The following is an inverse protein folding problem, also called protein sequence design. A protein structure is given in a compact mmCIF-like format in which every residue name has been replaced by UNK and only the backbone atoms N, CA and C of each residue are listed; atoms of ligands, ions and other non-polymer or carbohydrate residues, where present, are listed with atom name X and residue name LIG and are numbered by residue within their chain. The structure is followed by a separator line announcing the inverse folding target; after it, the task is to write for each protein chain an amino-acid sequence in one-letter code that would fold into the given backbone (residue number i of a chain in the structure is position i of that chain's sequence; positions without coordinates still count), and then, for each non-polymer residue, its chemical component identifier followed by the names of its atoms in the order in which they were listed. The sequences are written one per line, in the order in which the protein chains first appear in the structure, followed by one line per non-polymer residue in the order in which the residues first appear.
data_IF_805908468708
#
_entry.id   IF_805908468708
#
_cell.length_a   1.000
_cell.length_b   1.000
_cell.length_c   1.000
_cell.angle_alpha   90.00
_cell.angle_beta   90.00
_cell.angle_gamma   90.00
#
_symmetry.space_group_name_H-M   'P 1'
#
loop_
_entity.id
_entity.type
_entity.pdbx_description
1 polymer ?
2 non-polymer ?
3 non-polymer ?
4 non-polymer ?
5 non-polymer ?
6 water ?
#
# COMPACT_ATOMS: atom_id res chain seq x y z
N UNK A 10 6.48 -17.12 -6.09
CA UNK A 10 7.23 -16.26 -5.17
C UNK A 10 7.06 -14.78 -5.41
N UNK A 11 6.82 -14.05 -4.33
CA UNK A 11 6.87 -12.60 -4.26
C UNK A 11 8.35 -12.21 -4.46
N UNK A 12 8.70 -11.29 -5.39
CA UNK A 12 10.13 -11.04 -5.65
C UNK A 12 10.86 -10.35 -4.49
N UNK A 13 12.16 -10.62 -4.40
CA UNK A 13 13.02 -9.88 -3.49
C UNK A 13 13.17 -8.41 -4.00
N UNK A 14 13.59 -7.53 -3.12
CA UNK A 14 13.74 -6.12 -3.50
C UNK A 14 14.90 -6.00 -4.46
N UNK A 15 14.86 -5.03 -5.37
CA UNK A 15 15.96 -4.80 -6.33
C UNK A 15 17.06 -3.91 -5.76
N UNK A 16 16.80 -3.21 -4.66
CA UNK A 16 17.75 -2.27 -4.10
C UNK A 16 18.91 -2.87 -3.29
N UNK A 17 19.86 -2.04 -2.85
CA UNK A 17 21.02 -2.59 -2.13
C UNK A 17 20.78 -2.98 -0.67
N UNK A 18 19.66 -2.57 -0.06
CA UNK A 18 19.48 -2.79 1.38
C UNK A 18 18.80 -4.14 1.57
N UNK A 19 19.22 -4.90 2.57
CA UNK A 19 18.38 -5.98 3.14
C UNK A 19 17.08 -5.38 3.73
N UNK A 20 16.01 -6.17 3.69
CA UNK A 20 14.68 -5.78 4.12
C UNK A 20 14.24 -6.53 5.40
N UNK A 21 13.76 -5.76 6.36
CA UNK A 21 13.15 -6.29 7.58
C UNK A 21 11.67 -6.06 7.59
N UNK A 22 10.94 -6.76 8.44
CA UNK A 22 9.50 -6.55 8.51
C UNK A 22 9.01 -6.76 9.93
N UNK A 23 8.01 -5.96 10.36
CA UNK A 23 7.35 -6.18 11.65
C UNK A 23 5.96 -5.59 11.54
N UNK A 24 5.12 -5.84 12.55
CA UNK A 24 3.79 -5.27 12.65
C UNK A 24 3.68 -4.31 13.84
N UNK A 25 2.90 -3.23 13.68
CA UNK A 25 2.70 -2.25 14.75
C UNK A 25 1.22 -1.95 14.98
N UNK A 26 0.76 -2.14 16.20
CA UNK A 26 -0.59 -1.73 16.55
C UNK A 26 -0.58 -0.78 17.75
N UNK A 27 -0.98 0.47 17.54
CA UNK A 27 -1.08 1.45 18.62
C UNK A 27 -2.11 2.60 18.37
N UNK A 28 -3.08 2.85 19.28
CA UNK A 28 -3.42 1.99 20.41
C UNK A 28 -4.06 0.66 19.92
N UNK A 29 -4.56 -0.16 20.88
CA UNK A 29 -5.13 -1.48 20.65
C UNK A 29 -6.58 -1.45 20.10
N UNK A 30 -7.22 -0.27 20.06
CA UNK A 30 -8.66 -0.16 19.74
C UNK A 30 -8.88 -0.14 18.22
N UNK A 31 -10.15 -0.26 17.81
CA UNK A 31 -10.54 -0.13 16.41
C UNK A 31 -10.26 1.31 15.85
N UNK A 32 -9.95 2.31 16.72
CA UNK A 32 -9.59 3.68 16.32
C UNK A 32 -8.06 3.93 16.30
N UNK A 33 -7.30 2.95 16.79
CA UNK A 33 -5.84 3.01 16.82
C UNK A 33 -5.26 2.79 15.45
N UNK A 34 -3.92 2.87 15.35
CA UNK A 34 -3.26 2.58 14.09
C UNK A 34 -2.84 1.11 14.09
N UNK A 35 -3.03 0.44 12.92
CA UNK A 35 -2.48 -0.88 12.68
C UNK A 35 -1.69 -0.80 11.39
N UNK A 36 -0.41 -1.14 11.45
CA UNK A 36 0.38 -1.12 10.22
C UNK A 36 1.40 -2.29 10.15
N UNK A 37 1.79 -2.67 8.94
CA UNK A 37 2.93 -3.52 8.72
C UNK A 37 4.09 -2.65 8.24
N UNK A 38 5.25 -2.77 8.89
CA UNK A 38 6.40 -1.95 8.55
C UNK A 38 7.43 -2.73 7.74
N UNK A 39 7.86 -2.16 6.62
CA UNK A 39 9.01 -2.67 5.87
C UNK A 39 10.10 -1.64 5.96
N UNK A 40 11.32 -2.09 6.20
CA UNK A 40 12.38 -1.16 6.60
C UNK A 40 13.73 -1.70 6.21
N UNK A 41 14.75 -0.85 5.97
CA UNK A 41 16.10 -1.38 5.74
C UNK A 41 16.61 -2.05 7.00
N UNK A 42 17.19 -3.25 6.88
CA UNK A 42 17.50 -4.05 8.05
C UNK A 42 19.00 -4.27 8.22
N UNK A 43 19.43 -4.40 9.48
CA UNK A 43 20.83 -4.62 9.85
C UNK A 43 21.27 -6.01 9.36
N UNK A 44 20.38 -6.98 9.48
CA UNK A 44 20.70 -8.40 9.30
C UNK A 44 19.82 -9.03 8.24
N UNK A 45 20.27 -10.17 7.72
CA UNK A 45 19.67 -10.86 6.60
C UNK A 45 19.62 -12.38 6.82
N UNK A 46 19.55 -12.80 8.08
CA UNK A 46 19.49 -14.21 8.44
C UNK A 46 18.30 -14.52 9.36
N UNK A 47 17.24 -13.72 9.29
CA UNK A 47 16.01 -14.00 10.06
C UNK A 47 15.10 -14.87 9.23
N UNK A 48 14.07 -15.47 9.88
CA UNK A 48 12.99 -16.16 9.18
C UNK A 48 12.26 -15.18 8.29
N UNK A 49 11.86 -15.66 7.10
CA UNK A 49 11.04 -14.90 6.17
C UNK A 49 9.69 -14.57 6.83
N UNK A 50 8.98 -13.54 6.31
CA UNK A 50 7.72 -13.01 6.87
C UNK A 50 6.53 -13.83 6.34
N UNK A 51 5.66 -14.30 7.25
CA UNK A 51 4.43 -15.01 6.92
C UNK A 51 3.47 -14.03 6.19
N UNK A 52 3.03 -14.41 4.97
CA UNK A 52 2.34 -13.52 4.04
C UNK A 52 0.95 -13.15 4.54
N UNK A 53 0.16 -14.16 4.91
CA UNK A 53 -1.19 -13.90 5.44
C UNK A 53 -1.17 -14.60 6.81
N UNK A 54 -1.08 -13.86 7.92
CA UNK A 54 -0.70 -14.49 9.20
C UNK A 54 -1.82 -15.07 10.07
N UNK A 55 -3.09 -14.97 9.65
CA UNK A 55 -4.22 -15.49 10.45
C UNK A 55 -5.31 -16.05 9.54
N UNK A 56 -5.96 -17.14 10.01
CA UNK A 56 -7.05 -17.82 9.32
C UNK A 56 -8.22 -16.88 9.00
N UNK A 57 -8.45 -15.88 9.85
CA UNK A 57 -9.58 -14.97 9.65
C UNK A 57 -9.44 -14.15 8.37
N UNK A 58 -8.18 -13.84 7.96
CA UNK A 58 -7.95 -13.12 6.68
C UNK A 58 -8.47 -13.95 5.51
N UNK A 59 -8.20 -15.26 5.55
CA UNK A 59 -8.69 -16.22 4.55
C UNK A 59 -10.21 -16.31 4.50
N UNK A 60 -10.90 -16.35 5.67
CA UNK A 60 -12.36 -16.23 5.79
C UNK A 60 -12.88 -14.95 5.13
N UNK A 61 -12.26 -13.83 5.49
CA UNK A 61 -12.55 -12.54 4.89
C UNK A 61 -12.35 -12.51 3.39
N UNK A 62 -11.19 -13.00 2.91
CA UNK A 62 -10.97 -13.16 1.47
C UNK A 62 -12.08 -13.97 0.80
N UNK A 63 -12.51 -15.09 1.38
CA UNK A 63 -13.54 -15.88 0.67
C UNK A 63 -14.93 -15.12 0.60
N UNK A 64 -15.31 -14.44 1.69
CA UNK A 64 -16.47 -13.52 1.69
C UNK A 64 -16.33 -12.42 0.63
N UNK A 65 -15.13 -11.87 0.42
CA UNK A 65 -14.90 -10.81 -0.56
C UNK A 65 -14.95 -11.38 -1.97
N UNK A 66 -14.53 -12.64 -2.14
CA UNK A 66 -14.60 -13.30 -3.44
C UNK A 66 -16.02 -13.83 -3.78
N UNK A 67 -16.94 -13.71 -2.83
CA UNK A 67 -18.34 -14.17 -2.91
C UNK A 67 -18.50 -15.68 -2.84
N UNK A 68 -17.62 -16.37 -2.10
CA UNK A 68 -17.66 -17.83 -1.99
C UNK A 68 -18.06 -18.27 -0.58
N UNK A 69 -18.21 -19.62 -0.39
CA UNK A 69 -18.34 -20.31 0.92
C UNK A 69 -17.27 -19.76 1.87
N UNK A 70 -17.59 -19.51 3.15
CA UNK A 70 -16.51 -19.19 4.11
C UNK A 70 -15.52 -20.36 4.24
N UNK A 71 -16.00 -21.60 3.98
CA UNK A 71 -15.25 -22.84 3.92
C UNK A 71 -14.33 -22.89 2.71
N UNK A 72 -14.61 -22.08 1.66
CA UNK A 72 -13.66 -21.90 0.57
C UNK A 72 -12.43 -21.17 1.11
N UNK A 73 -12.59 -20.40 2.19
CA UNK A 73 -11.50 -19.75 2.91
C UNK A 73 -10.51 -20.75 3.51
N UNK A 74 -11.04 -21.85 4.10
CA UNK A 74 -10.26 -22.99 4.56
C UNK A 74 -9.39 -23.63 3.46
N UNK A 75 -9.87 -23.65 2.21
CA UNK A 75 -9.07 -24.18 1.09
C UNK A 75 -7.93 -23.17 0.71
N UNK A 76 -8.26 -21.89 0.67
CA UNK A 76 -7.25 -20.83 0.49
C UNK A 76 -6.18 -20.93 1.58
N UNK A 77 -6.59 -21.16 2.85
CA UNK A 77 -5.65 -21.34 3.95
C UNK A 77 -4.76 -22.58 3.74
N UNK A 78 -5.33 -23.70 3.30
CA UNK A 78 -4.61 -24.93 2.96
C UNK A 78 -3.54 -24.64 1.89
N UNK A 79 -3.87 -23.83 0.88
CA UNK A 79 -2.99 -23.57 -0.26
C UNK A 79 -1.95 -22.49 0.01
N UNK A 80 -2.29 -21.48 0.83
CA UNK A 80 -1.52 -20.24 0.94
C UNK A 80 -1.09 -19.90 2.37
N UNK A 81 -1.57 -20.65 3.37
CA UNK A 81 -1.37 -20.34 4.79
C UNK A 81 0.05 -20.42 5.32
N UNK A 82 0.97 -21.07 4.59
CA UNK A 82 2.38 -21.15 4.96
C UNK A 82 3.26 -20.31 4.00
N UNK A 83 2.65 -19.68 2.98
CA UNK A 83 3.41 -18.80 2.07
C UNK A 83 4.13 -17.67 2.84
N UNK A 84 5.37 -17.42 2.50
CA UNK A 84 6.09 -16.31 3.10
C UNK A 84 6.40 -15.27 2.05
N UNK A 85 6.98 -14.14 2.47
CA UNK A 85 7.41 -13.04 1.60
C UNK A 85 8.83 -12.70 2.03
N UNK A 86 9.77 -12.37 1.08
CA UNK A 86 11.19 -12.26 1.45
C UNK A 86 11.56 -10.97 2.21
N UNK A 87 11.10 -10.86 3.47
CA UNK A 87 11.57 -9.83 4.41
C UNK A 87 11.90 -10.49 5.72
N UNK A 88 12.98 -10.03 6.35
CA UNK A 88 13.47 -10.56 7.62
C UNK A 88 12.58 -10.18 8.74
N UNK A 89 11.84 -11.15 9.30
CA UNK A 89 10.84 -10.90 10.36
C UNK A 89 11.53 -10.42 11.61
N UNK A 90 11.14 -9.21 12.11
CA UNK A 90 11.69 -8.61 13.35
C UNK A 90 13.19 -8.31 13.32
N UNK A 91 13.80 -8.26 12.14
CA UNK A 91 15.23 -7.94 12.03
C UNK A 91 15.52 -6.56 12.69
N UNK A 92 16.69 -6.33 13.32
CA UNK A 92 17.01 -4.95 13.74
C UNK A 92 17.01 -3.98 12.53
N UNK A 93 16.53 -2.74 12.73
CA UNK A 93 16.60 -1.64 11.74
C UNK A 93 18.07 -1.37 11.42
N UNK A 94 18.41 -1.20 10.13
CA UNK A 94 19.75 -0.73 9.76
C UNK A 94 20.07 0.66 10.39
N UNK A 95 21.08 0.78 11.27
CA UNK A 95 21.35 2.09 11.87
C UNK A 95 22.20 3.00 10.97
N UNK A 96 22.31 4.27 11.39
CA UNK A 96 23.27 5.25 10.89
C UNK A 96 22.77 6.11 9.73
N UNK A 97 21.45 6.14 9.51
CA UNK A 97 20.81 6.77 8.35
C UNK A 97 19.38 7.18 8.65
N UNK A 98 19.00 8.38 8.18
CA UNK A 98 17.60 8.81 8.22
C UNK A 98 16.92 8.37 6.93
N UNK A 99 15.77 7.73 7.07
CA UNK A 99 15.04 7.16 5.93
C UNK A 99 13.77 7.96 5.55
N UNK A 100 13.55 8.24 4.24
CA UNK A 100 12.22 8.71 3.81
C UNK A 100 11.11 7.71 4.15
N UNK A 101 9.88 8.20 4.28
CA UNK A 101 8.72 7.43 4.73
C UNK A 101 7.64 7.43 3.71
N UNK A 102 7.15 6.22 3.40
CA UNK A 102 6.00 6.01 2.58
C UNK A 102 4.90 5.45 3.47
N UNK A 103 3.72 6.10 3.45
CA UNK A 103 2.54 5.46 4.02
C UNK A 103 1.82 4.83 2.80
N UNK A 104 1.41 3.56 2.90
CA UNK A 104 0.81 2.81 1.78
C UNK A 104 -0.64 2.40 2.16
N UNK A 105 -1.61 2.62 1.25
CA UNK A 105 -3.01 2.29 1.40
C UNK A 105 -3.47 1.18 0.47
N UNK A 106 -4.07 0.14 1.07
CA UNK A 106 -4.44 -1.06 0.33
C UNK A 106 -5.80 -0.85 -0.35
N UNK A 107 -6.11 -1.74 -1.31
CA UNK A 107 -7.36 -1.70 -2.04
C UNK A 107 -8.51 -2.38 -1.30
N UNK A 108 -9.68 -2.36 -1.95
CA UNK A 108 -10.89 -2.99 -1.42
C UNK A 108 -10.65 -4.51 -1.35
N UNK A 109 -11.11 -5.15 -0.27
CA UNK A 109 -10.90 -6.59 -0.09
C UNK A 109 -9.48 -6.98 0.29
N UNK A 110 -8.58 -6.00 0.38
CA UNK A 110 -7.19 -6.30 0.77
C UNK A 110 -6.98 -6.04 2.26
N UNK A 111 -5.74 -5.99 2.73
CA UNK A 111 -5.29 -5.72 4.12
C UNK A 111 -3.79 -5.40 4.05
N UNK A 112 -3.11 -5.18 5.19
CA UNK A 112 -1.78 -4.56 5.25
C UNK A 112 -0.64 -5.41 4.61
N UNK A 113 -0.83 -6.70 4.49
CA UNK A 113 0.26 -7.64 4.15
C UNK A 113 0.29 -7.90 2.60
N UNK A 114 -0.67 -7.35 1.84
CA UNK A 114 -0.86 -7.87 0.47
C UNK A 114 -0.14 -7.08 -0.63
N UNK A 115 0.76 -6.18 -0.20
CA UNK A 115 1.50 -5.33 -1.14
C UNK A 115 2.97 -5.34 -0.74
N UNK A 116 3.46 -6.53 -0.31
CA UNK A 116 4.87 -6.70 0.08
C UNK A 116 5.81 -6.60 -1.12
N UNK A 117 5.39 -7.01 -2.33
CA UNK A 117 6.32 -6.83 -3.48
C UNK A 117 6.70 -5.34 -3.58
N UNK A 118 5.70 -4.41 -3.50
CA UNK A 118 5.95 -2.95 -3.42
C UNK A 118 6.74 -2.51 -2.15
N UNK A 119 6.26 -2.89 -0.94
CA UNK A 119 6.84 -2.51 0.34
C UNK A 119 8.29 -2.94 0.54
N UNK A 120 8.62 -4.20 0.22
CA UNK A 120 9.98 -4.77 0.18
C UNK A 120 10.85 -4.02 -0.85
N UNK A 121 10.33 -3.77 -2.07
CA UNK A 121 11.19 -3.11 -3.04
C UNK A 121 11.56 -1.73 -2.59
N UNK A 122 10.59 -0.98 -2.02
CA UNK A 122 10.82 0.39 -1.51
C UNK A 122 11.82 0.34 -0.38
N UNK A 123 11.61 -0.58 0.59
CA UNK A 123 12.55 -0.77 1.70
C UNK A 123 13.95 -1.12 1.21
N UNK A 124 14.10 -1.97 0.18
CA UNK A 124 15.43 -2.36 -0.30
C UNK A 124 16.20 -1.17 -0.92
N UNK A 125 15.47 -0.09 -1.32
CA UNK A 125 16.08 1.14 -1.83
C UNK A 125 16.29 2.22 -0.73
N UNK A 126 16.00 1.87 0.52
CA UNK A 126 16.25 2.74 1.67
C UNK A 126 15.06 3.54 2.13
N UNK A 127 13.82 3.06 1.91
CA UNK A 127 12.59 3.67 2.51
C UNK A 127 12.13 2.89 3.76
N UNK A 128 11.49 3.58 4.69
CA UNK A 128 10.61 2.90 5.62
C UNK A 128 9.20 2.99 5.02
N UNK A 129 8.47 1.87 5.04
CA UNK A 129 7.14 1.79 4.45
C UNK A 129 6.17 1.35 5.53
N UNK A 130 5.18 2.18 5.80
CA UNK A 130 4.15 1.80 6.76
C UNK A 130 2.88 1.46 5.97
N UNK A 131 2.59 0.15 5.78
CA UNK A 131 1.39 -0.29 5.10
C UNK A 131 0.27 -0.40 6.11
N UNK A 132 -0.67 0.56 6.05
CA UNK A 132 -1.75 0.65 7.03
C UNK A 132 -2.77 -0.48 6.81
N UNK A 133 -3.41 -0.94 7.90
CA UNK A 133 -4.58 -1.77 7.79
C UNK A 133 -5.77 -0.89 8.15
N UNK A 134 -6.70 -0.74 7.22
CA UNK A 134 -7.81 0.19 7.38
C UNK A 134 -8.92 -0.51 8.14
N UNK A 135 -9.60 0.24 9.00
CA UNK A 135 -10.66 -0.28 9.85
C UNK A 135 -12.00 0.30 9.39
N UNK A 136 -12.12 0.61 8.09
CA UNK A 136 -13.34 1.27 7.53
C UNK A 136 -14.29 0.21 6.98
N UNK A 137 -13.98 -1.08 7.21
CA UNK A 137 -14.67 -2.27 6.69
C UNK A 137 -14.46 -2.39 5.17
N UNK A 138 -13.38 -1.75 4.61
CA UNK A 138 -12.97 -2.02 3.23
C UNK A 138 -11.96 -3.14 3.17
N UNK A 139 -11.29 -3.47 4.32
CA UNK A 139 -10.37 -4.64 4.32
C UNK A 139 -11.22 -5.93 4.26
N UNK A 140 -10.68 -7.02 3.66
CA UNK A 140 -11.34 -8.34 3.74
C UNK A 140 -11.61 -8.70 5.21
N UNK A 141 -10.59 -8.48 6.03
CA UNK A 141 -10.69 -8.68 7.48
C UNK A 141 -9.63 -7.76 8.07
N UNK A 142 -9.86 -7.39 9.32
CA UNK A 142 -8.90 -6.73 10.21
C UNK A 142 -9.27 -7.08 11.68
N UNK A 143 -8.40 -6.75 12.59
CA UNK A 143 -8.68 -7.00 13.98
C UNK A 143 -8.12 -5.94 14.87
N UNK A 144 -8.60 -5.94 16.11
CA UNK A 144 -8.27 -4.93 17.11
C UNK A 144 -8.68 -5.59 18.45
N UNK A 145 -8.50 -4.86 19.57
CA UNK A 145 -8.85 -5.38 20.91
C UNK A 145 -9.85 -4.41 21.55
N UNK A 146 -10.87 -4.98 22.19
CA UNK A 146 -11.97 -4.20 22.74
C UNK A 146 -11.53 -3.34 23.90
N UNK A 147 -10.52 -3.82 24.65
CA UNK A 147 -9.94 -3.04 25.73
C UNK A 147 -8.58 -3.58 26.11
N UNK A 148 -7.98 -3.01 27.18
CA UNK A 148 -6.59 -3.32 27.53
C UNK A 148 -6.41 -4.78 27.95
N UNK A 149 -7.39 -5.31 28.72
CA UNK A 149 -7.48 -6.72 29.12
C UNK A 149 -7.40 -7.66 27.92
N UNK A 150 -8.29 -7.44 26.91
CA UNK A 150 -8.36 -8.22 25.68
C UNK A 150 -6.99 -8.20 24.92
N UNK A 151 -6.35 -7.03 24.87
CA UNK A 151 -5.03 -6.84 24.24
C UNK A 151 -3.95 -7.69 24.94
N UNK A 152 -3.89 -7.64 26.29
CA UNK A 152 -2.94 -8.43 27.10
C UNK A 152 -2.96 -9.93 26.79
N UNK A 153 -4.17 -10.51 26.74
CA UNK A 153 -4.35 -11.95 26.50
C UNK A 153 -4.47 -12.30 25.01
N UNK A 154 -4.37 -11.29 24.13
CA UNK A 154 -4.47 -11.49 22.69
C UNK A 154 -5.82 -12.06 22.27
N UNK A 155 -6.90 -11.60 22.93
CA UNK A 155 -8.27 -11.92 22.53
C UNK A 155 -8.73 -10.90 21.45
N UNK A 156 -8.66 -11.34 20.19
CA UNK A 156 -8.81 -10.48 19.00
C UNK A 156 -10.28 -10.29 18.69
N UNK A 157 -10.68 -9.07 18.32
CA UNK A 157 -12.01 -8.88 17.76
C UNK A 157 -11.81 -8.66 16.27
N UNK A 158 -12.53 -9.43 15.47
CA UNK A 158 -12.39 -9.36 14.04
C UNK A 158 -13.45 -8.49 13.41
N UNK A 159 -13.09 -7.74 12.37
CA UNK A 159 -14.01 -6.87 11.64
C UNK A 159 -13.93 -7.23 10.16
N UNK A 160 -15.08 -7.58 9.55
CA UNK A 160 -15.07 -8.12 8.18
C UNK A 160 -15.57 -7.13 7.13
N UNK A 161 -15.14 -7.29 5.86
CA UNK A 161 -15.63 -6.49 4.74
C UNK A 161 -17.13 -6.27 4.79
N UNK A 162 -17.54 -5.04 4.55
CA UNK A 162 -18.95 -4.65 4.44
C UNK A 162 -19.35 -4.63 2.98
N UNK A 163 -20.40 -5.35 2.66
CA UNK A 163 -21.05 -5.27 1.36
C UNK A 163 -22.08 -4.18 1.38
N UNK A 164 -22.20 -3.45 0.25
CA UNK A 164 -23.13 -2.33 0.14
C UNK A 164 -24.28 -2.60 -0.82
N UNK A 165 -25.48 -2.09 -0.47
CA UNK A 165 -26.61 -1.88 -1.37
C UNK A 165 -26.25 -0.70 -2.32
N UNK A 166 -26.81 -0.71 -3.55
CA UNK A 166 -26.59 0.31 -4.58
C UNK A 166 -26.84 1.73 -4.08
N UNK A 167 -27.85 1.93 -3.20
CA UNK A 167 -28.24 3.23 -2.64
C UNK A 167 -27.22 3.76 -1.63
N UNK A 168 -26.38 2.87 -1.07
CA UNK A 168 -25.36 3.17 -0.06
C UNK A 168 -24.02 3.52 -0.70
N UNK A 169 -23.85 3.23 -2.00
CA UNK A 169 -22.55 3.28 -2.67
C UNK A 169 -21.89 4.63 -2.54
N UNK A 170 -22.53 5.72 -3.05
CA UNK A 170 -21.84 7.04 -3.14
C UNK A 170 -21.41 7.50 -1.73
N UNK A 171 -22.37 7.54 -0.82
CA UNK A 171 -22.21 8.03 0.54
C UNK A 171 -21.20 7.20 1.37
N UNK A 172 -21.33 5.86 1.41
CA UNK A 172 -20.44 5.04 2.23
C UNK A 172 -19.03 4.98 1.65
N UNK A 173 -18.85 4.86 0.31
CA UNK A 173 -17.48 4.90 -0.23
C UNK A 173 -16.76 6.18 0.13
N UNK A 174 -17.47 7.31 0.16
CA UNK A 174 -16.88 8.61 0.51
C UNK A 174 -16.56 8.66 2.03
N UNK A 175 -17.45 8.17 2.91
CA UNK A 175 -17.16 8.11 4.37
C UNK A 175 -15.89 7.25 4.60
N UNK A 176 -15.78 6.12 3.88
CA UNK A 176 -14.62 5.22 3.99
C UNK A 176 -13.34 5.86 3.49
N UNK A 177 -13.35 6.55 2.31
CA UNK A 177 -12.11 7.19 1.84
C UNK A 177 -11.68 8.29 2.84
N UNK A 178 -12.65 8.97 3.47
CA UNK A 178 -12.32 9.99 4.46
C UNK A 178 -11.69 9.39 5.72
N UNK A 179 -12.27 8.30 6.28
CA UNK A 179 -11.61 7.56 7.35
C UNK A 179 -10.24 7.01 6.94
N UNK A 180 -10.11 6.45 5.74
CA UNK A 180 -8.83 6.00 5.19
C UNK A 180 -7.79 7.13 5.24
N UNK A 181 -8.14 8.35 4.81
CA UNK A 181 -7.18 9.46 4.85
C UNK A 181 -6.75 9.79 6.31
N UNK A 182 -7.73 9.83 7.25
CA UNK A 182 -7.48 10.06 8.67
C UNK A 182 -6.55 9.00 9.24
N UNK A 183 -6.75 7.75 8.83
CA UNK A 183 -5.91 6.63 9.27
C UNK A 183 -4.52 6.78 8.69
N UNK A 184 -4.37 7.30 7.45
CA UNK A 184 -3.04 7.65 6.95
C UNK A 184 -2.36 8.74 7.71
N UNK A 185 -3.05 9.86 8.03
CA UNK A 185 -2.45 10.91 8.83
C UNK A 185 -2.09 10.42 10.21
N UNK A 186 -2.99 9.65 10.83
CA UNK A 186 -2.75 9.12 12.19
C UNK A 186 -1.54 8.15 12.20
N UNK A 187 -1.41 7.31 11.18
CA UNK A 187 -0.22 6.44 11.05
C UNK A 187 1.04 7.28 10.90
N UNK A 188 1.02 8.41 10.11
CA UNK A 188 2.16 9.33 10.00
C UNK A 188 2.52 9.91 11.38
N UNK A 189 1.53 10.49 12.09
CA UNK A 189 1.76 11.03 13.42
C UNK A 189 2.37 9.98 14.37
N UNK A 190 1.87 8.74 14.34
CA UNK A 190 2.43 7.66 15.16
C UNK A 190 3.92 7.45 14.86
N UNK A 191 4.29 7.25 13.57
CA UNK A 191 5.70 7.07 13.18
C UNK A 191 6.53 8.29 13.55
N UNK A 192 6.01 9.50 13.27
CA UNK A 192 6.74 10.72 13.60
C UNK A 192 6.97 10.88 15.10
N UNK A 193 6.01 10.43 15.93
CA UNK A 193 6.19 10.50 17.39
C UNK A 193 7.14 9.45 17.90
N UNK A 194 7.14 8.24 17.29
CA UNK A 194 8.14 7.21 17.57
C UNK A 194 9.56 7.73 17.21
N UNK A 195 9.69 8.43 16.06
CA UNK A 195 10.96 9.00 15.60
C UNK A 195 11.47 10.02 16.59
N UNK A 196 10.58 10.88 17.05
CA UNK A 196 10.84 11.88 18.06
C UNK A 196 10.67 11.35 19.51
N UNK A 197 10.80 10.02 19.68
CA UNK A 197 11.07 9.34 20.94
C UNK A 197 9.93 9.01 21.90
N UNK A 198 8.66 9.28 21.52
CA UNK A 198 7.49 8.95 22.33
C UNK A 198 7.52 7.44 22.71
N UNK A 199 7.40 7.09 24.00
CA UNK A 199 7.36 5.67 24.37
C UNK A 199 6.00 5.11 23.96
N UNK A 200 6.03 4.03 23.20
CA UNK A 200 4.82 3.42 22.62
C UNK A 200 4.87 1.94 22.97
N UNK A 201 3.86 1.45 23.69
CA UNK A 201 3.70 0.01 23.93
C UNK A 201 2.93 -0.59 22.74
N UNK A 202 3.61 -1.36 21.86
CA UNK A 202 2.97 -2.07 20.75
C UNK A 202 1.90 -2.99 21.34
N UNK A 203 0.65 -2.95 20.83
CA UNK A 203 -0.44 -3.81 21.34
C UNK A 203 -0.12 -5.29 21.04
N UNK A 204 0.79 -5.51 20.08
CA UNK A 204 1.23 -6.84 19.69
C UNK A 204 2.55 -7.11 20.39
N UNK A 205 2.66 -8.26 21.02
CA UNK A 205 3.87 -8.61 21.73
C UNK A 205 4.80 -9.21 20.69
N UNK A 206 5.62 -8.35 20.03
CA UNK A 206 6.59 -8.78 19.02
C UNK A 206 8.04 -8.43 19.46
N UNK A 207 9.03 -9.22 19.05
CA UNK A 207 10.43 -9.00 19.49
C UNK A 207 11.17 -8.01 18.55
N UNK A 208 10.51 -6.86 18.25
CA UNK A 208 11.08 -5.69 17.59
C UNK A 208 10.85 -4.50 18.51
N UNK A 209 11.93 -3.99 19.11
CA UNK A 209 11.89 -2.80 19.94
C UNK A 209 11.73 -1.52 19.09
N UNK A 210 10.60 -0.81 19.26
CA UNK A 210 10.26 0.41 18.54
C UNK A 210 11.20 1.57 18.84
N UNK A 211 11.98 1.46 19.94
CA UNK A 211 13.01 2.45 20.29
C UNK A 211 14.10 2.60 19.20
N UNK A 212 14.19 1.61 18.30
CA UNK A 212 15.08 1.61 17.13
C UNK A 212 14.70 2.67 16.14
N UNK A 213 13.40 3.00 16.07
CA UNK A 213 12.95 3.95 15.07
C UNK A 213 13.23 5.41 15.48
N UNK A 214 13.67 5.64 16.75
CA UNK A 214 14.07 6.98 17.22
C UNK A 214 15.20 7.52 16.35
N UNK A 215 15.02 8.75 15.85
CA UNK A 215 15.96 9.49 14.99
C UNK A 215 16.31 8.75 13.72
N UNK A 216 15.33 7.99 13.16
CA UNK A 216 15.53 7.19 11.94
C UNK A 216 14.72 7.65 10.72
N UNK A 217 13.79 8.59 10.89
CA UNK A 217 12.92 9.12 9.82
C UNK A 217 13.51 10.44 9.29
N UNK A 218 13.70 10.53 7.95
CA UNK A 218 13.97 11.84 7.34
C UNK A 218 12.61 12.58 7.32
N UNK A 219 12.35 13.44 8.31
CA UNK A 219 11.01 13.95 8.66
C UNK A 219 10.32 14.81 7.59
N UNK A 220 11.07 15.37 6.63
CA UNK A 220 10.55 16.17 5.53
C UNK A 220 10.19 15.30 4.30
N UNK A 221 10.65 14.04 4.28
CA UNK A 221 10.59 13.24 3.07
C UNK A 221 9.52 12.19 3.24
N UNK A 222 8.25 12.68 3.13
CA UNK A 222 7.07 11.81 3.32
C UNK A 222 6.20 11.74 2.09
N UNK A 223 5.80 10.53 1.71
CA UNK A 223 4.89 10.30 0.59
C UNK A 223 3.83 9.35 0.97
N UNK A 224 2.72 9.39 0.23
CA UNK A 224 1.61 8.47 0.38
C UNK A 224 1.44 7.73 -0.95
N UNK A 225 1.34 6.37 -0.90
CA UNK A 225 1.15 5.54 -2.09
C UNK A 225 0.00 4.59 -1.85
N UNK A 226 -0.76 4.23 -2.89
CA UNK A 226 -1.84 3.29 -2.64
C UNK A 226 -2.43 2.77 -3.91
N UNK A 227 -3.08 1.60 -3.81
CA UNK A 227 -3.64 0.91 -4.98
C UNK A 227 -5.14 0.90 -4.90
N UNK A 228 -5.78 1.27 -6.01
CA UNK A 228 -7.24 1.17 -6.23
C UNK A 228 -7.98 2.13 -5.29
N UNK A 229 -8.72 1.58 -4.29
CA UNK A 229 -9.33 2.39 -3.23
C UNK A 229 -8.21 3.16 -2.49
N UNK A 230 -7.05 2.54 -2.39
CA UNK A 230 -5.86 3.17 -1.84
C UNK A 230 -5.32 4.32 -2.66
N UNK A 231 -5.60 4.31 -3.97
CA UNK A 231 -5.20 5.40 -4.86
C UNK A 231 -6.13 6.59 -4.68
N UNK A 232 -7.46 6.36 -4.49
CA UNK A 232 -8.33 7.46 -3.99
C UNK A 232 -7.86 7.98 -2.62
N UNK A 233 -7.42 7.09 -1.73
CA UNK A 233 -6.93 7.42 -0.38
C UNK A 233 -5.72 8.34 -0.48
N UNK A 234 -4.77 8.06 -1.43
CA UNK A 234 -3.69 8.99 -1.79
C UNK A 234 -4.21 10.41 -1.95
N UNK A 235 -5.22 10.56 -2.80
CA UNK A 235 -5.67 11.91 -3.20
C UNK A 235 -6.38 12.61 -2.05
N UNK A 236 -7.25 11.88 -1.35
CA UNK A 236 -7.94 12.45 -0.17
C UNK A 236 -6.91 12.89 0.87
N UNK A 237 -5.90 12.01 1.14
CA UNK A 237 -4.82 12.24 2.13
C UNK A 237 -4.04 13.51 1.78
N UNK A 238 -3.50 13.62 0.56
CA UNK A 238 -2.82 14.83 0.11
C UNK A 238 -3.66 16.07 0.27
N UNK A 239 -4.97 16.01 -0.07
CA UNK A 239 -5.82 17.22 0.11
C UNK A 239 -5.99 17.64 1.58
N UNK A 240 -5.88 16.71 2.54
CA UNK A 240 -6.14 17.12 3.91
C UNK A 240 -4.89 17.14 4.83
N UNK A 241 -3.72 16.70 4.35
CA UNK A 241 -2.55 16.58 5.19
C UNK A 241 -1.36 17.00 4.38
N UNK A 242 -0.95 18.26 4.58
CA UNK A 242 0.17 18.84 3.85
C UNK A 242 1.55 18.26 4.28
N UNK A 243 1.60 17.41 5.33
CA UNK A 243 2.85 16.76 5.76
C UNK A 243 3.34 15.79 4.67
N UNK A 244 2.38 15.23 3.88
CA UNK A 244 2.69 14.39 2.73
C UNK A 244 3.08 15.30 1.56
N UNK A 245 4.28 15.12 1.01
CA UNK A 245 4.82 16.03 0.01
C UNK A 245 4.51 15.63 -1.41
N UNK A 246 4.23 14.33 -1.65
CA UNK A 246 3.74 13.89 -2.97
C UNK A 246 2.98 12.62 -2.79
N UNK A 247 2.28 12.21 -3.83
CA UNK A 247 1.54 10.95 -3.81
C UNK A 247 1.63 10.21 -5.12
N UNK A 248 1.55 8.88 -5.04
CA UNK A 248 1.51 7.96 -6.20
C UNK A 248 0.28 7.09 -6.09
N UNK A 249 -0.67 7.26 -7.03
CA UNK A 249 -1.89 6.49 -7.06
C UNK A 249 -1.74 5.35 -8.08
N UNK A 250 -1.76 4.10 -7.58
CA UNK A 250 -1.60 2.93 -8.44
C UNK A 250 -2.95 2.44 -8.85
N UNK A 251 -3.27 2.55 -10.15
CA UNK A 251 -4.57 2.19 -10.71
C UNK A 251 -5.70 2.69 -9.76
N UNK A 252 -5.74 4.00 -9.51
CA UNK A 252 -6.71 4.56 -8.54
C UNK A 252 -8.18 4.27 -9.00
N UNK A 253 -9.05 3.91 -8.06
CA UNK A 253 -10.48 3.83 -8.25
C UNK A 253 -11.03 5.16 -7.70
N UNK A 254 -11.35 6.11 -8.59
CA UNK A 254 -11.68 7.48 -8.20
C UNK A 254 -13.08 7.70 -7.61
N UNK A 255 -14.03 6.76 -7.83
CA UNK A 255 -15.42 6.84 -7.34
C UNK A 255 -15.57 7.36 -5.85
N UNK A 256 -14.80 6.89 -4.83
CA UNK A 256 -15.02 7.39 -3.46
C UNK A 256 -14.84 8.90 -3.21
N UNK A 257 -14.06 9.59 -4.05
CA UNK A 257 -13.71 11.01 -3.85
C UNK A 257 -14.87 11.97 -3.91
N UNK A 258 -14.91 12.90 -2.96
CA UNK A 258 -15.87 13.99 -2.99
C UNK A 258 -15.51 14.97 -4.08
N UNK A 259 -16.52 15.64 -4.67
CA UNK A 259 -16.32 16.61 -5.75
C UNK A 259 -15.47 17.77 -5.32
N UNK A 260 -15.48 18.09 -4.02
CA UNK A 260 -14.64 19.15 -3.45
C UNK A 260 -13.16 18.87 -3.57
N UNK A 261 -12.72 17.60 -3.57
CA UNK A 261 -11.28 17.24 -3.43
C UNK A 261 -10.42 17.68 -4.64
N UNK A 262 -10.97 17.70 -5.85
CA UNK A 262 -10.17 17.71 -7.11
C UNK A 262 -9.31 18.92 -7.35
N UNK A 263 -9.84 20.09 -7.00
CA UNK A 263 -9.12 21.34 -7.09
C UNK A 263 -8.30 21.62 -5.80
N UNK A 264 -8.13 20.61 -4.91
CA UNK A 264 -7.50 20.86 -3.60
C UNK A 264 -6.25 19.97 -3.37
N UNK A 265 -5.47 19.71 -4.40
CA UNK A 265 -4.31 18.81 -4.26
C UNK A 265 -3.11 19.63 -4.74
N UNK A 266 -2.45 20.42 -3.87
CA UNK A 266 -1.27 21.16 -4.33
C UNK A 266 -0.03 20.29 -4.59
N UNK A 267 0.04 19.08 -4.00
CA UNK A 267 1.26 18.27 -4.12
C UNK A 267 1.38 17.54 -5.47
N UNK A 268 2.63 17.27 -5.90
CA UNK A 268 2.85 16.42 -7.08
C UNK A 268 2.17 15.05 -6.97
N UNK A 269 1.55 14.57 -8.07
CA UNK A 269 0.69 13.38 -8.03
C UNK A 269 0.94 12.58 -9.29
N UNK A 270 1.29 11.29 -9.13
CA UNK A 270 1.64 10.40 -10.21
C UNK A 270 0.59 9.28 -10.29
N UNK A 271 -0.07 9.16 -11.46
CA UNK A 271 -1.01 8.06 -11.79
C UNK A 271 -0.26 6.98 -12.53
N UNK A 272 -0.20 5.77 -11.96
CA UNK A 272 0.37 4.62 -12.71
C UNK A 272 -0.80 3.66 -12.93
N UNK A 273 -1.18 3.43 -14.18
CA UNK A 273 -2.40 2.68 -14.44
C UNK A 273 -2.14 1.34 -15.08
N UNK A 274 -3.08 0.42 -14.87
CA UNK A 274 -3.04 -0.82 -15.66
C UNK A 274 -3.72 -0.51 -16.99
N UNK A 275 -3.37 -1.26 -18.04
CA UNK A 275 -4.09 -1.13 -19.31
C UNK A 275 -5.57 -1.55 -19.27
N UNK A 276 -5.88 -2.68 -18.62
CA UNK A 276 -7.21 -3.26 -18.78
C UNK A 276 -8.22 -2.81 -17.71
N UNK A 277 -7.80 -2.19 -16.62
CA UNK A 277 -8.79 -1.75 -15.60
C UNK A 277 -9.53 -0.50 -15.98
N UNK A 278 -8.82 0.48 -16.55
CA UNK A 278 -9.29 1.86 -16.66
C UNK A 278 -10.47 2.03 -17.67
N UNK A 279 -11.27 3.08 -17.46
CA UNK A 279 -12.52 3.35 -18.15
C UNK A 279 -12.72 4.85 -18.17
N UNK A 280 -13.49 5.39 -19.13
CA UNK A 280 -13.69 6.85 -19.20
C UNK A 280 -14.09 7.56 -17.90
N UNK A 281 -15.14 7.09 -17.17
CA UNK A 281 -15.60 7.80 -15.97
C UNK A 281 -14.42 8.01 -14.99
N UNK A 282 -13.53 7.01 -14.89
CA UNK A 282 -12.39 7.04 -13.99
C UNK A 282 -11.31 7.99 -14.50
N UNK A 283 -10.93 7.90 -15.78
CA UNK A 283 -9.93 8.78 -16.41
C UNK A 283 -10.36 10.25 -16.33
N UNK A 284 -11.66 10.55 -16.60
CA UNK A 284 -12.24 11.91 -16.48
C UNK A 284 -11.95 12.45 -15.07
N UNK A 285 -12.25 11.66 -14.04
CA UNK A 285 -11.99 12.03 -12.65
C UNK A 285 -10.50 12.31 -12.37
N UNK A 286 -9.58 11.46 -12.86
CA UNK A 286 -8.12 11.71 -12.78
C UNK A 286 -7.73 13.08 -13.44
N UNK A 287 -8.29 13.36 -14.64
CA UNK A 287 -8.03 14.60 -15.38
C UNK A 287 -8.61 15.84 -14.67
N UNK A 288 -9.57 15.64 -13.72
CA UNK A 288 -10.10 16.73 -12.89
C UNK A 288 -9.07 17.18 -11.81
N UNK A 289 -8.04 16.35 -11.57
CA UNK A 289 -6.98 16.65 -10.64
C UNK A 289 -5.97 17.54 -11.31
N UNK A 290 -6.05 17.70 -12.65
CA UNK A 290 -5.06 18.48 -13.42
C UNK A 290 -5.41 19.96 -13.37
N UNK A 291 -4.37 20.79 -13.27
CA UNK A 291 -4.42 22.25 -13.48
C UNK A 291 -2.99 22.74 -13.78
N UNK A 292 -2.77 23.86 -14.54
CA UNK A 292 -1.41 24.13 -15.06
C UNK A 292 -0.34 24.39 -13.99
N UNK A 293 -0.77 24.86 -12.82
CA UNK A 293 0.18 25.11 -11.75
C UNK A 293 0.61 23.81 -11.02
N UNK A 294 -0.07 22.66 -11.29
CA UNK A 294 0.18 21.43 -10.56
C UNK A 294 0.99 20.42 -11.33
N UNK A 295 1.90 19.75 -10.59
CA UNK A 295 2.70 18.66 -11.11
C UNK A 295 1.87 17.36 -11.20
N UNK A 296 1.58 16.94 -12.44
CA UNK A 296 0.86 15.69 -12.69
C UNK A 296 1.53 14.86 -13.73
N UNK A 297 1.52 13.55 -13.50
CA UNK A 297 2.08 12.58 -14.45
C UNK A 297 1.19 11.38 -14.49
N UNK A 298 1.15 10.74 -15.66
CA UNK A 298 0.34 9.54 -15.87
C UNK A 298 1.02 8.64 -16.86
N UNK A 299 1.06 7.34 -16.53
CA UNK A 299 1.59 6.27 -17.39
C UNK A 299 0.66 5.08 -17.27
N UNK A 300 0.64 4.25 -18.31
CA UNK A 300 -0.11 3.01 -18.36
C UNK A 300 0.87 1.89 -18.69
N UNK A 301 0.78 0.79 -17.93
CA UNK A 301 1.65 -0.37 -18.19
C UNK A 301 0.92 -1.24 -19.26
N UNK A 302 1.53 -1.47 -20.46
CA UNK A 302 0.96 -2.30 -21.53
C UNK A 302 0.75 -3.72 -21.04
N UNK A 303 -0.37 -4.31 -21.40
CA UNK A 303 -0.66 -5.72 -21.11
C UNK A 303 -1.02 -6.00 -19.66
N UNK A 304 -1.14 -4.96 -18.80
CA UNK A 304 -1.41 -5.20 -17.38
C UNK A 304 -2.88 -5.14 -16.95
N UNK A 305 -3.17 -5.81 -15.85
CA UNK A 305 -4.49 -5.86 -15.20
C UNK A 305 -4.42 -5.23 -13.82
N UNK A 306 -5.60 -4.97 -13.25
CA UNK A 306 -5.74 -4.30 -11.97
C UNK A 306 -4.92 -4.94 -10.86
N UNK A 307 -4.90 -6.27 -10.82
CA UNK A 307 -4.22 -7.02 -9.77
C UNK A 307 -2.71 -7.10 -9.96
N UNK A 308 -2.16 -6.55 -11.08
CA UNK A 308 -0.70 -6.54 -11.26
C UNK A 308 0.02 -5.79 -10.11
N UNK A 309 -0.68 -4.87 -9.39
CA UNK A 309 -0.03 -4.11 -8.31
C UNK A 309 -0.03 -4.83 -6.96
N UNK A 310 -0.81 -5.93 -6.83
CA UNK A 310 -0.95 -6.60 -5.52
C UNK A 310 -0.22 -7.93 -5.56
N UNK A 311 0.13 -8.49 -4.38
CA UNK A 311 0.91 -9.73 -4.32
C UNK A 311 0.24 -10.97 -4.92
N UNK A 312 -1.09 -10.93 -5.12
CA UNK A 312 -1.83 -12.04 -5.71
C UNK A 312 -1.30 -12.37 -7.10
N UNK A 313 -0.72 -11.35 -7.80
CA UNK A 313 -0.12 -11.53 -9.14
C UNK A 313 1.05 -12.52 -9.11
N UNK A 314 1.66 -12.75 -7.92
CA UNK A 314 2.80 -13.66 -7.77
C UNK A 314 2.45 -14.96 -7.10
N UNK A 315 1.20 -15.09 -6.64
CA UNK A 315 0.78 -16.22 -5.80
C UNK A 315 0.45 -17.51 -6.57
N UNK A 316 0.13 -17.41 -7.89
CA UNK A 316 -0.24 -18.59 -8.71
C UNK A 316 0.66 -18.69 -9.96
N UNK A 317 0.52 -19.80 -10.68
CA UNK A 317 1.07 -19.97 -12.02
C UNK A 317 0.42 -19.11 -13.07
N UNK A 318 1.01 -19.11 -14.28
CA UNK A 318 0.57 -18.30 -15.42
C UNK A 318 -0.86 -18.61 -15.87
N UNK A 319 -1.23 -19.86 -16.12
CA UNK A 319 -2.56 -20.19 -16.64
C UNK A 319 -3.66 -19.82 -15.63
N UNK A 320 -3.56 -20.33 -14.38
CA UNK A 320 -4.52 -20.02 -13.32
C UNK A 320 -4.48 -18.52 -13.07
N UNK A 321 -3.27 -17.95 -13.11
CA UNK A 321 -3.09 -16.51 -12.96
C UNK A 321 -3.92 -15.73 -13.95
N UNK A 322 -3.78 -16.06 -15.26
CA UNK A 322 -4.51 -15.35 -16.30
C UNK A 322 -6.02 -15.54 -16.16
N UNK A 323 -6.46 -16.77 -15.82
CA UNK A 323 -7.87 -17.13 -15.63
C UNK A 323 -8.53 -16.30 -14.54
N UNK A 324 -7.93 -16.24 -13.33
CA UNK A 324 -8.43 -15.47 -12.18
C UNK A 324 -8.25 -13.94 -12.30
N UNK A 325 -7.70 -13.45 -13.44
CA UNK A 325 -7.40 -12.03 -13.69
C UNK A 325 -6.40 -11.52 -12.64
N UNK A 326 -5.43 -12.38 -12.23
CA UNK A 326 -4.37 -11.96 -11.29
C UNK A 326 -3.17 -11.52 -12.10
N UNK A 327 -3.11 -11.98 -13.35
CA UNK A 327 -2.02 -11.69 -14.26
C UNK A 327 -2.57 -11.18 -15.57
N UNK A 328 -1.82 -10.31 -16.24
CA UNK A 328 -2.14 -9.83 -17.58
C UNK A 328 -1.27 -10.49 -18.62
N UNK A 329 -1.19 -9.87 -19.80
CA UNK A 329 -0.38 -10.39 -20.89
C UNK A 329 1.10 -10.18 -20.62
N UNK A 330 1.40 -9.15 -19.86
CA UNK A 330 2.75 -8.83 -19.43
C UNK A 330 3.16 -9.77 -18.28
N UNK A 331 4.46 -10.06 -18.18
CA UNK A 331 5.04 -10.73 -17.04
C UNK A 331 4.87 -9.89 -15.75
N UNK A 332 4.42 -10.53 -14.64
CA UNK A 332 4.21 -9.83 -13.37
C UNK A 332 5.47 -9.15 -12.80
N UNK A 333 6.64 -9.81 -12.91
CA UNK A 333 7.90 -9.22 -12.42
C UNK A 333 8.28 -8.04 -13.24
N UNK A 334 8.13 -8.13 -14.60
CA UNK A 334 8.37 -7.00 -15.49
C UNK A 334 7.45 -5.79 -15.13
N UNK A 335 6.15 -6.04 -14.97
CA UNK A 335 5.16 -4.98 -14.65
C UNK A 335 5.47 -4.30 -13.31
N UNK A 336 5.71 -5.09 -12.23
CA UNK A 336 5.93 -4.46 -10.91
C UNK A 336 7.26 -3.71 -10.93
N UNK A 337 8.27 -4.23 -11.69
CA UNK A 337 9.55 -3.51 -11.83
C UNK A 337 9.31 -2.14 -12.44
N UNK A 338 8.53 -2.06 -13.51
CA UNK A 338 8.17 -0.74 -14.09
C UNK A 338 7.49 0.20 -13.09
N UNK A 339 6.44 -0.29 -12.42
CA UNK A 339 5.68 0.50 -11.44
C UNK A 339 6.59 0.99 -10.30
N UNK A 340 7.41 0.09 -9.72
CA UNK A 340 8.33 0.40 -8.60
C UNK A 340 9.49 1.32 -9.01
N UNK A 341 10.09 1.10 -10.20
CA UNK A 341 11.20 1.97 -10.70
C UNK A 341 10.74 3.39 -11.06
N UNK A 342 9.63 3.49 -11.83
CA UNK A 342 8.95 4.76 -12.12
C UNK A 342 8.54 5.49 -10.82
N UNK A 343 8.00 4.78 -9.80
CA UNK A 343 7.70 5.36 -8.48
C UNK A 343 8.98 5.93 -7.78
N UNK A 344 10.10 5.18 -7.75
CA UNK A 344 11.38 5.65 -7.20
C UNK A 344 11.89 6.94 -7.84
N UNK A 345 11.85 7.04 -9.18
CA UNK A 345 12.27 8.27 -9.88
C UNK A 345 11.39 9.44 -9.43
N UNK A 346 10.05 9.23 -9.37
CA UNK A 346 9.11 10.32 -8.97
C UNK A 346 9.34 10.79 -7.55
N UNK A 347 9.61 9.85 -6.64
CA UNK A 347 9.86 10.09 -5.21
C UNK A 347 11.20 10.81 -5.07
N UNK A 348 12.23 10.42 -5.88
CA UNK A 348 13.48 11.18 -5.85
C UNK A 348 13.23 12.65 -6.22
N UNK A 349 12.53 12.89 -7.31
CA UNK A 349 12.25 14.22 -7.81
C UNK A 349 11.44 15.10 -6.80
N UNK A 350 10.35 14.57 -6.21
CA UNK A 350 9.45 15.44 -5.44
C UNK A 350 9.74 15.41 -3.94
N UNK A 351 10.61 14.48 -3.48
CA UNK A 351 11.09 14.48 -2.11
C UNK A 351 12.51 15.03 -1.96
N UNK A 352 13.21 15.20 -3.08
CA UNK A 352 14.54 15.80 -3.08
C UNK A 352 15.58 14.84 -2.53
N UNK A 353 15.47 13.56 -2.93
CA UNK A 353 16.40 12.52 -2.50
C UNK A 353 17.73 12.59 -3.23
N UNK A 354 18.81 12.24 -2.52
CA UNK A 354 20.15 12.25 -3.11
C UNK A 354 20.59 10.81 -3.34
N UNK A 355 19.80 10.14 -4.17
CA UNK A 355 19.99 8.76 -4.59
C UNK A 355 20.20 8.72 -6.11
N UNK A 356 20.14 7.53 -6.71
CA UNK A 356 20.40 7.36 -8.15
C UNK A 356 19.10 6.94 -8.86
N UNK A 357 17.94 7.29 -8.28
CA UNK A 357 16.63 6.90 -8.80
C UNK A 357 16.26 7.64 -10.10
N UNK A 358 16.95 8.77 -10.40
CA UNK A 358 16.78 9.52 -11.63
C UNK A 358 17.21 8.75 -12.87
N UNK A 359 17.93 7.60 -12.71
CA UNK A 359 18.15 6.65 -13.82
C UNK A 359 16.80 6.17 -14.42
N UNK A 360 15.68 6.27 -13.67
CA UNK A 360 14.38 5.84 -14.18
C UNK A 360 13.43 6.99 -14.59
N UNK A 361 13.96 8.24 -14.71
CA UNK A 361 13.18 9.44 -15.08
C UNK A 361 12.35 9.23 -16.35
N UNK A 362 12.93 8.52 -17.35
CA UNK A 362 12.30 8.12 -18.61
C UNK A 362 10.96 7.37 -18.43
N UNK A 363 10.86 6.55 -17.37
CA UNK A 363 9.64 5.81 -17.05
C UNK A 363 8.49 6.70 -16.55
N UNK A 364 8.80 7.81 -15.85
CA UNK A 364 7.77 8.82 -15.43
C UNK A 364 7.06 9.36 -16.70
N UNK A 365 7.79 9.41 -17.81
CA UNK A 365 7.26 9.87 -19.11
C UNK A 365 6.62 8.75 -19.95
N UNK A 366 6.68 7.51 -19.48
CA UNK A 366 6.11 6.37 -20.18
C UNK A 366 6.99 5.94 -21.36
N UNK A 367 8.34 6.16 -21.21
CA UNK A 367 9.33 5.87 -22.28
C UNK A 367 10.02 4.56 -22.03
N UNK A 368 9.43 3.52 -22.61
CA UNK A 368 9.75 2.10 -22.43
C UNK A 368 8.79 1.32 -23.35
N UNK A 369 9.22 0.17 -23.85
CA UNK A 369 8.37 -0.56 -24.80
C UNK A 369 7.11 -1.16 -24.13
N UNK A 370 7.14 -1.37 -22.81
CA UNK A 370 5.99 -1.80 -22.04
C UNK A 370 5.27 -0.66 -21.29
N UNK A 371 5.53 0.61 -21.70
CA UNK A 371 4.80 1.74 -21.15
C UNK A 371 4.04 2.50 -22.23
N UNK A 372 2.82 2.98 -21.90
CA UNK A 372 2.07 3.95 -22.70
C UNK A 372 2.16 5.28 -21.99
N UNK A 373 2.64 6.38 -22.68
CA UNK A 373 2.54 7.70 -22.06
C UNK A 373 1.07 8.06 -21.83
N UNK A 374 0.79 8.66 -20.69
CA UNK A 374 -0.59 9.01 -20.36
C UNK A 374 -1.48 7.80 -20.29
N UNK A 375 -2.49 7.73 -21.16
CA UNK A 375 -3.52 6.69 -21.11
C UNK A 375 -3.96 6.19 -22.49
N UNK A 376 -4.42 4.92 -22.55
CA UNK A 376 -5.00 4.33 -23.75
C UNK A 376 -6.48 4.71 -23.90
N UNK A 377 -7.10 5.22 -22.81
CA UNK A 377 -8.54 5.46 -22.76
C UNK A 377 -8.87 6.76 -23.46
N UNK A 378 -9.73 6.70 -24.48
CA UNK A 378 -10.24 7.89 -25.16
C UNK A 378 -11.49 8.45 -24.42
N UNK A 379 -11.40 9.72 -23.99
CA UNK A 379 -12.49 10.40 -23.27
C UNK A 379 -13.10 11.55 -24.11
N UNK A 380 -12.80 11.57 -25.43
CA UNK A 380 -13.38 12.54 -26.37
C UNK A 380 -14.12 11.83 -27.51
#
# INVERSE_FOLDING_TARGET
MAAASFGQTKIPRGNGPYSVGCTDLMFDHTNKGTFLRLYYPSQDNDRLDTLWIPNKEYFWGLSKFLGTHWLMGNILRLLFGSMTTPANWNSPLRPGEKYPLVVFSHGLGAFRTLYSAIGIDLASHGFIVAAVEHRDRSASATYYFKDQSAAEIGDKSWLYLRTLKQEEETHIRNEQVRQRAKECSQALSLILDIDHGKPVKNALDLKFDMEQLKDSIDREKIAVIGHSFGGATVIQTLSEDQRFRCGIALDAWMFPLGDEVYSRIPQPLFFINSEYFQYPANIIKMKKCYSPDKERKMITIRGSVHQNFADFTFATGKIIGHMLKLKGDIDSNVAIDLSNKASLAFLQKHLGLHKDFDQWDCLIEGDDENLIPGTNINTTNQHHHHHH
#
